data_IF_070414226440
#
_entry.id   IF_070414226440
#
_cell.length_a   1.000
_cell.length_b   1.000
_cell.length_c   1.000
_cell.angle_alpha   90.00
_cell.angle_beta   90.00
_cell.angle_gamma   90.00
#
_symmetry.space_group_name_H-M   'P 1'
#
loop_
_entity.id
_entity.type
_entity.pdbx_description
1 polymer ?
#
# COMPACT_ATOMS: atom_id res chain seq x y z
N UNK A 1 -25.37 13.90 3.79
CA UNK A 1 -23.74 13.70 3.26
C UNK A 1 -23.29 12.80 3.16
N UNK A 2 -22.83 11.78 2.01
CA UNK A 2 -22.66 11.04 1.91
C UNK A 2 -20.53 10.51 1.67
N UNK A 3 -20.16 11.71 1.69
CA UNK A 3 -18.97 11.56 1.47
C UNK A 3 -17.45 10.93 2.45
N UNK A 4 -18.43 10.86 3.80
CA UNK A 4 -17.94 10.00 4.88
C UNK A 4 -17.80 8.42 4.34
N UNK A 5 -19.05 7.89 3.62
CA UNK A 5 -19.33 6.83 3.44
C UNK A 5 -18.64 6.07 2.44
N UNK A 6 -18.40 6.64 1.44
CA UNK A 6 -17.53 6.61 0.75
C UNK A 6 -16.09 6.26 0.33
N UNK A 7 -15.43 7.43 1.24
CA UNK A 7 -14.24 7.44 1.81
C UNK A 7 -14.08 5.96 2.45
N UNK A 8 -14.89 5.99 3.81
CA UNK A 8 -14.50 4.77 4.48
C UNK A 8 -14.54 3.14 3.78
N UNK A 9 -15.36 3.18 2.72
CA UNK A 9 -15.16 1.86 1.27
C UNK A 9 -14.18 2.05 0.89
N UNK A 10 -13.54 3.27 0.68
CA UNK A 10 -12.11 3.08 -0.31
C UNK A 10 -11.11 2.64 0.38
N UNK A 11 -11.12 3.09 2.00
CA UNK A 11 -9.96 3.18 2.80
C UNK A 11 -10.02 1.60 2.93
N UNK A 12 -10.99 0.73 3.16
CA UNK A 12 -11.17 -0.59 3.33
C UNK A 12 -10.73 -1.01 2.04
N UNK A 13 -11.35 -1.23 1.27
CA UNK A 13 -10.40 -1.15 -0.44
C UNK A 13 -9.21 -1.25 -0.51
N UNK A 14 -8.60 -0.20 -0.44
CA UNK A 14 -7.33 0.24 -0.26
C UNK A 14 -6.28 -0.40 0.67
N UNK A 15 -6.91 -0.49 2.43
CA UNK A 15 -5.98 -1.76 3.57
C UNK A 15 -6.05 -2.80 2.44
N UNK A 16 -7.37 -3.56 2.25
CA UNK A 16 -7.10 -5.05 1.45
C UNK A 16 -5.98 -5.19 0.37
N UNK A 17 -6.01 -4.33 -0.13
CA UNK A 17 -4.96 -4.12 -1.14
C UNK A 17 -3.35 -4.37 -1.17
N UNK A 18 -3.52 -3.41 0.10
CA UNK A 18 -2.17 -3.35 0.40
C UNK A 18 -1.32 -4.31 1.02
N UNK A 19 -2.36 -5.25 1.83
CA UNK A 19 -2.09 -6.18 2.51
C UNK A 19 -1.73 -7.38 1.92
N UNK A 20 -2.20 -7.44 0.19
CA UNK A 20 -2.07 -8.61 -0.49
C UNK A 20 -0.59 -7.97 -0.67
N UNK A 21 -0.69 -6.56 -1.24
CA UNK A 21 0.91 -6.23 -1.60
C UNK A 21 2.04 -6.51 -1.03
N UNK A 22 1.51 -6.28 0.14
CA UNK A 22 2.80 -6.60 1.92
C UNK A 22 3.01 -8.28 1.64
N UNK A 23 2.04 -9.07 1.22
CA UNK A 23 2.65 -10.56 1.17
C UNK A 23 3.61 -10.88 -0.01
N UNK A 24 3.04 -10.18 -0.92
CA UNK A 24 3.75 -10.46 -2.47
C UNK A 24 5.29 -10.23 -2.04
N UNK A 25 5.26 -8.53 -1.85
CA UNK A 25 6.53 -8.35 -1.39
C UNK A 25 7.30 -8.99 -0.70
N UNK A 26 7.06 -9.87 1.08
CA UNK A 26 7.99 -10.50 2.22
C UNK A 26 7.83 -11.34 0.75
N UNK A 27 7.30 -12.12 -0.19
CA UNK A 27 7.42 -13.86 -0.85
C UNK A 27 8.29 -13.32 -1.56
N UNK A 28 8.40 -12.06 -2.21
CA UNK A 28 9.91 -11.99 -3.35
C UNK A 28 10.88 -11.73 -2.98
N UNK A 29 11.06 -10.67 -1.90
CA UNK A 29 12.52 -10.27 -1.18
C UNK A 29 12.69 -10.79 0.28
N UNK A 30 12.23 -12.15 0.16
CA UNK A 30 12.83 -12.98 1.21
C UNK A 30 13.70 -13.61 1.05
N UNK A 31 14.78 -13.30 -0.13
CA UNK A 31 16.27 -13.76 -0.16
C UNK A 31 16.95 -12.76 -0.20
N UNK A 32 16.58 -11.34 -0.16
CA UNK A 32 17.69 -10.30 -0.47
C UNK A 32 17.90 -9.92 1.09
N UNK A 33 18.90 -9.51 1.26
CA UNK A 33 19.98 -9.62 2.69
C UNK A 33 19.30 -8.05 2.91
N UNK A 34 18.77 -8.00 4.18
CA UNK A 34 18.91 -6.21 4.43
C UNK A 34 17.73 -5.62 4.21
N UNK A 35 16.73 -6.10 3.43
CA UNK A 35 15.44 -6.19 2.90
C UNK A 35 14.62 -5.95 4.07
N UNK A 36 13.29 -4.89 4.35
CA UNK A 36 12.84 -5.14 5.36
C UNK A 36 10.83 -4.37 4.62
N UNK A 37 10.48 -5.32 4.68
CA UNK A 37 8.74 -5.58 4.05
C UNK A 37 8.03 -4.64 4.84
N UNK A 38 7.40 -3.78 4.17
CA UNK A 38 6.57 -2.36 4.36
C UNK A 38 7.44 -1.24 4.76
N UNK A 39 8.71 -1.15 4.21
CA UNK A 39 9.19 0.15 5.02
C UNK A 39 9.51 1.01 4.94
N UNK A 40 8.52 2.46 4.93
CA UNK A 40 8.06 3.66 4.45
C UNK A 40 9.66 4.13 3.90
N UNK A 41 9.56 4.22 2.90
CA UNK A 41 10.46 5.15 1.58
C UNK A 41 10.31 6.68 2.09
N UNK A 42 9.62 7.20 2.84
CA UNK A 42 9.19 8.84 2.76
C UNK A 42 10.06 8.77 4.64
N UNK A 43 11.14 9.84 4.84
CA UNK A 43 11.90 9.82 6.02
C UNK A 43 10.71 10.90 7.41
N UNK A 44 9.54 11.39 6.75
CA UNK A 44 8.65 12.20 7.61
C UNK A 44 8.08 12.04 8.76
N UNK A 45 8.23 10.28 8.83
CA UNK A 45 7.18 9.75 9.45
C UNK A 45 5.16 9.51 9.45
N UNK A 46 5.61 10.67 8.08
CA UNK A 46 3.71 10.71 7.80
C UNK A 46 3.37 9.76 6.82
N UNK A 47 2.26 9.25 7.07
CA UNK A 47 1.56 8.28 5.72
C UNK A 47 1.72 9.41 4.47
N UNK A 48 1.85 8.74 3.79
CA UNK A 48 1.78 9.04 2.70
C UNK A 48 1.36 7.87 1.36
N UNK A 49 0.01 7.83 0.56
CA UNK A 49 -0.70 7.46 0.04
C UNK A 49 0.25 6.77 -0.76
N UNK A 50 0.81 5.52 -1.94
CA UNK A 50 1.80 4.86 -2.23
C UNK A 50 1.48 5.69 -3.90
N UNK A 51 2.42 5.49 -4.49
CA UNK A 51 2.17 6.15 -6.24
C UNK A 51 1.63 5.04 -6.46
N UNK A 52 0.30 6.06 -7.45
CA UNK A 52 -0.39 5.60 -8.12
C UNK A 52 -0.52 3.98 -9.03
N UNK A 53 0.78 3.77 -9.47
CA UNK A 53 1.43 2.36 -10.19
C UNK A 53 1.22 1.58 -9.21
N UNK A 54 1.35 1.51 -7.98
CA UNK A 54 1.67 0.30 -6.94
C UNK A 54 0.54 -0.57 -6.59
N UNK A 55 -0.82 0.09 -6.66
CA UNK A 55 -1.69 -0.76 -6.64
C UNK A 55 -2.89 -0.97 -7.48
N UNK A 56 -3.03 0.04 -8.59
CA UNK A 56 -3.89 0.25 -9.78
C UNK A 56 -2.91 0.34 -10.85
N UNK A 57 -2.37 -0.56 -11.28
CA UNK A 57 -1.62 -0.39 -12.73
C UNK A 57 -2.37 -0.29 -13.67
N UNK A 58 -4.02 -0.53 -13.47
CA UNK A 58 -4.69 -0.76 -14.93
C UNK A 58 -5.42 0.68 -14.57
N UNK A 59 -5.24 1.79 -14.00
CA UNK A 59 -5.97 3.17 -13.32
C UNK A 59 -4.66 3.99 -13.88
N UNK A 60 -4.49 4.74 -15.23
CA UNK A 60 -3.81 5.63 -15.92
C UNK A 60 -4.63 7.18 -15.88
#
# INVERSE_FOLDING_TARGET
>A
AILPILQAEEDERFVSEWKKYLEYEADVMKDVPGWKVGENVYNSGRWMPPATGELRPDVW
#
